data_IF_391837493272
#
_entry.id   IF_391837493272
#
_cell.length_a   1.000
_cell.length_b   1.000
_cell.length_c   1.000
_cell.angle_alpha   90.00
_cell.angle_beta   90.00
_cell.angle_gamma   90.00
#
_symmetry.space_group_name_H-M   'P 1'
#
loop_
_entity.id
_entity.type
_entity.pdbx_description
1 polymer ?
#
# COMPACT_ATOMS: atom_id res chain seq x y z
N UNK A 1 -14.71 33.89 -5.45
CA UNK A 1 -13.19 33.19 -5.45
C UNK A 1 -12.96 32.35 -4.68
N UNK A 2 -13.04 31.00 -5.20
CA UNK A 2 -12.57 29.66 -4.31
C UNK A 2 -11.30 30.04 -4.11
N UNK A 3 -11.13 30.13 -2.71
CA UNK A 3 -9.55 29.51 -2.27
C UNK A 3 -9.61 28.39 -2.67
N UNK A 4 -8.66 27.94 -3.16
CA UNK A 4 -8.01 26.90 -3.51
C UNK A 4 -7.02 26.35 -2.14
N UNK A 5 -7.87 25.74 -1.28
CA UNK A 5 -6.91 25.42 -0.11
C UNK A 5 -6.24 24.38 -0.61
N UNK A 6 -4.60 24.83 -0.38
CA UNK A 6 -3.60 24.29 -0.93
C UNK A 6 -3.38 22.90 0.19
N UNK A 7 -3.33 22.02 -0.69
CA UNK A 7 -3.37 20.54 -0.13
C UNK A 7 -1.79 21.10 0.84
N UNK A 8 -1.89 20.27 2.27
CA UNK A 8 -0.71 20.59 3.25
C UNK A 8 0.23 19.27 3.02
N UNK A 9 1.34 19.12 2.80
CA UNK A 9 2.47 18.16 3.10
C UNK A 9 3.28 18.16 4.37
N UNK A 10 2.76 17.10 5.21
CA UNK A 10 3.02 17.26 6.39
C UNK A 10 4.35 16.35 6.50
N UNK A 11 4.71 15.26 5.92
CA UNK A 11 6.11 14.20 5.54
C UNK A 11 6.71 14.30 4.74
N UNK A 12 7.46 14.41 4.42
CA UNK A 12 8.95 14.30 3.17
C UNK A 12 9.64 13.52 3.26
N UNK A 13 10.56 12.88 1.84
CA UNK A 13 11.23 12.01 1.80
C UNK A 13 11.18 10.68 2.04
N UNK A 14 9.60 10.23 1.90
CA UNK A 14 9.34 9.05 1.88
C UNK A 14 9.68 8.12 0.68
N UNK A 15 10.07 8.56 -0.14
CA UNK A 15 10.70 7.62 -1.46
C UNK A 15 11.90 6.63 -0.80
N UNK A 16 11.67 5.82 -1.03
CA UNK A 16 12.62 4.67 -0.83
C UNK A 16 12.83 4.23 0.77
N UNK A 17 11.49 4.99 1.70
CA UNK A 17 11.48 4.44 3.00
C UNK A 17 10.67 3.14 3.19
N UNK A 18 11.69 1.99 3.81
CA UNK A 18 11.28 0.31 4.40
C UNK A 18 10.14 0.55 5.07
N UNK A 19 9.03 -0.21 5.07
CA UNK A 19 8.08 -0.58 6.08
C UNK A 19 7.36 -1.92 5.61
N UNK A 20 6.80 -2.83 6.73
CA UNK A 20 5.88 -3.57 6.50
C UNK A 20 4.44 -3.44 7.30
N UNK A 21 3.42 -4.40 6.78
CA UNK A 21 2.46 -4.87 7.16
C UNK A 21 2.38 -5.79 7.56
N UNK A 22 1.47 -6.20 9.23
CA UNK A 22 0.59 -7.02 9.51
C UNK A 22 -0.42 -7.16 9.58
N UNK A 23 -1.02 -7.78 8.55
CA UNK A 23 -2.45 -7.82 8.50
C UNK A 23 -3.68 -9.21 9.10
N UNK A 24 -3.83 -9.03 10.54
CA UNK A 24 -4.84 -10.28 11.08
C UNK A 24 -6.02 -10.11 10.19
N UNK A 25 -6.86 -10.99 9.77
CA UNK A 25 -7.87 -11.24 9.47
C UNK A 25 -8.66 -11.97 10.47
N UNK A 26 -10.12 -11.35 10.30
CA UNK A 26 -11.18 -11.56 11.46
C UNK A 26 -12.08 -11.57 10.85
N UNK A 27 -12.90 -13.28 10.96
CA UNK A 27 -14.66 -13.29 10.68
C UNK A 27 -15.81 -12.18 12.01
N UNK A 28 -16.27 -11.74 11.26
CA UNK A 28 -17.25 -10.64 11.98
C UNK A 28 -18.77 -11.26 11.07
N UNK A 29 -19.89 -10.34 11.69
CA UNK A 29 -21.15 -11.00 11.32
C UNK A 29 -21.32 -10.45 9.69
N UNK A 30 -20.68 -9.65 9.18
CA UNK A 30 -20.44 -9.12 7.91
C UNK A 30 -19.59 -9.48 6.82
N UNK A 31 -18.99 -10.47 7.12
CA UNK A 31 -17.65 -11.01 6.49
C UNK A 31 -16.58 -10.84 7.23
N UNK A 32 -15.74 -10.89 6.01
CA UNK A 32 -14.17 -11.05 6.76
C UNK A 32 -13.68 -9.31 6.38
N UNK A 33 -12.83 -9.31 7.90
CA UNK A 33 -12.16 -7.88 8.12
C UNK A 33 -10.91 -7.76 8.53
N UNK A 34 -10.07 -7.35 8.15
CA UNK A 34 -8.42 -6.80 8.15
C UNK A 34 -7.69 -5.93 9.06
N UNK A 35 -7.33 -6.05 9.83
CA UNK A 35 -6.79 -4.65 10.72
C UNK A 35 -4.63 -4.75 10.10
N UNK A 36 -4.90 -3.43 9.56
CA UNK A 36 -3.73 -3.28 8.77
C UNK A 36 -2.67 -2.97 10.06
N UNK A 37 -2.14 -3.58 10.70
CA UNK A 37 -1.08 -3.00 11.53
C UNK A 37 0.25 -2.79 10.41
N UNK A 38 0.88 -1.56 10.61
CA UNK A 38 2.31 -0.80 9.58
C UNK A 38 3.12 -0.12 10.30
N UNK A 39 4.64 -0.64 10.31
CA UNK A 39 5.23 0.10 10.87
C UNK A 39 5.76 1.36 10.41
N UNK A 40 4.69 2.03 9.49
CA UNK A 40 5.00 3.77 9.02
C UNK A 40 5.07 4.64 10.03
N UNK A 41 6.49 5.40 9.91
CA UNK A 41 7.04 6.09 11.33
C UNK A 41 6.51 5.95 12.13
N UNK A 42 7.35 4.64 12.86
CA UNK A 42 7.56 4.21 13.74
C UNK A 42 9.15 3.29 14.00
N UNK A 43 9.65 2.62 12.33
CA UNK A 43 10.61 1.49 12.17
C UNK A 43 10.70 1.14 10.83
N UNK A 44 11.57 0.50 10.44
CA UNK A 44 12.20 0.36 9.60
C UNK A 44 11.93 -0.79 8.65
N UNK A 45 11.05 -1.77 9.45
CA UNK A 45 10.80 -3.40 9.66
C UNK A 45 12.23 -4.33 9.39
N UNK A 46 12.59 -3.81 10.43
CA UNK A 46 14.08 -4.85 10.24
C UNK A 46 13.85 -5.92 9.94
N UNK A 47 15.15 -6.61 8.61
CA UNK A 47 14.65 -8.00 7.71
C UNK A 47 14.89 -9.09 8.61
N UNK A 48 15.94 -9.19 9.88
CA UNK A 48 16.30 -9.90 10.07
C UNK A 48 15.41 -10.24 11.37
N UNK A 49 14.21 -9.64 11.90
CA UNK A 49 13.28 -9.73 12.61
C UNK A 49 12.01 -10.15 11.86
N UNK A 50 11.65 -9.46 10.87
CA UNK A 50 10.80 -9.78 9.56
C UNK A 50 10.63 -11.01 9.36
N UNK A 51 11.92 -11.72 9.23
CA UNK A 51 11.73 -13.55 8.82
C UNK A 51 11.71 -14.42 9.26
N UNK A 52 11.60 -14.01 11.01
CA UNK A 52 10.78 -14.66 11.99
C UNK A 52 9.66 -14.36 12.29
N UNK A 53 8.97 -13.50 11.46
CA UNK A 53 7.37 -13.47 11.68
C UNK A 53 6.86 -15.06 11.40
N UNK A 54 5.96 -15.33 12.52
CA UNK A 54 4.93 -16.75 11.81
C UNK A 54 3.62 -16.32 12.33
N UNK A 55 3.31 -16.16 10.66
CA UNK A 55 1.77 -15.83 10.62
C UNK A 55 0.70 -16.34 11.17
N UNK A 56 0.79 -18.13 10.93
CA UNK A 56 -0.35 -18.87 12.03
C UNK A 56 0.32 -18.82 13.62
N UNK A 57 0.93 -18.38 14.33
CA UNK A 57 1.36 -18.37 15.41
C UNK A 57 0.59 -16.66 15.61
N UNK A 58 0.69 -15.54 15.03
CA UNK A 58 -0.35 -14.26 15.45
C UNK A 58 -1.51 -14.68 15.31
N UNK A 59 -2.03 -15.35 14.08
CA UNK A 59 -3.41 -15.55 14.03
C UNK A 59 -3.82 -16.16 15.25
N UNK A 60 -3.33 -17.31 15.73
CA UNK A 60 -4.13 -18.18 16.91
C UNK A 60 -3.44 -16.97 17.90
N UNK A 61 -2.56 -16.03 18.26
CA UNK A 61 -2.48 -15.13 19.71
C UNK A 61 -3.77 -14.10 19.34
N UNK A 62 -4.09 -13.54 18.18
CA UNK A 62 -5.24 -13.20 17.95
C UNK A 62 -6.32 -13.39 18.01
N UNK A 63 -6.46 -14.94 17.93
CA UNK A 63 -7.76 -15.32 17.16
C UNK A 63 -8.38 -15.02 16.14
N UNK A 64 -7.16 -14.79 15.34
CA UNK A 64 -7.78 -14.52 13.69
C UNK A 64 -7.69 -15.58 12.97
N UNK A 65 -8.37 -15.28 11.99
CA UNK A 65 -9.15 -16.61 10.84
C UNK A 65 -7.30 -16.70 10.50
N UNK A 66 -6.80 -15.60 10.09
CA UNK A 66 -5.75 -15.65 9.22
C UNK A 66 -4.96 -14.39 9.06
N UNK A 67 -3.54 -14.70 9.12
CA UNK A 67 -2.57 -13.32 8.98
C UNK A 67 -2.17 -13.53 7.81
N UNK A 68 -2.38 -12.09 7.11
CA UNK A 68 -1.50 -12.17 5.52
C UNK A 68 -0.23 -10.96 6.34
N UNK A 69 0.88 -11.42 6.24
CA UNK A 69 2.78 -10.63 6.21
C UNK A 69 2.16 -9.99 4.88
N UNK A 70 2.10 -8.46 4.67
CA UNK A 70 2.20 -7.83 3.11
C UNK A 70 3.58 -6.22 3.16
N UNK A 71 4.55 -7.70 3.01
CA UNK A 71 5.97 -6.67 2.85
C UNK A 71 6.85 -7.71 3.02
N UNK A 72 7.86 -7.18 3.44
CA UNK A 72 8.37 -5.80 3.52
C UNK A 72 8.33 -4.90 2.04
N UNK A 73 8.65 -4.01 2.13
CA UNK A 73 7.83 -2.72 0.93
C UNK A 73 8.71 -1.45 1.32
N UNK A 74 8.68 -1.23 0.22
CA UNK A 74 8.84 0.58 0.07
C UNK A 74 8.64 1.46 -0.58
N UNK A 75 8.74 2.63 -0.27
CA UNK A 75 7.64 4.03 -0.57
C UNK A 75 8.05 3.99 -2.31
N UNK A 76 6.80 4.56 -2.55
CA UNK A 76 7.72 5.20 -4.44
C UNK A 76 6.94 5.83 -4.27
N UNK A 77 5.71 7.24 -3.51
CA UNK A 77 5.99 8.27 -2.98
C UNK A 77 6.97 8.96 -2.51
N UNK A 78 6.54 9.89 -2.73
CA UNK A 78 7.57 10.65 -2.42
C UNK A 78 7.21 11.85 -0.64
N UNK A 79 6.03 11.86 -0.69
CA UNK A 79 5.44 12.33 0.90
C UNK A 79 4.20 12.15 1.30
N UNK A 80 3.89 12.65 2.53
CA UNK A 80 2.49 12.32 2.69
C UNK A 80 1.84 13.41 3.62
N UNK A 81 0.85 14.05 3.00
CA UNK A 81 -0.08 14.91 3.77
C UNK A 81 -1.16 14.53 4.95
N UNK A 82 -2.25 15.10 5.15
CA UNK A 82 -3.19 14.82 6.08
C UNK A 82 -3.90 13.21 5.85
N UNK A 83 -4.21 12.90 6.97
CA UNK A 83 -4.89 11.45 7.16
C UNK A 83 -5.99 11.86 8.12
N UNK A 84 -7.46 11.54 7.77
CA UNK A 84 -8.34 11.92 8.11
C UNK A 84 -9.20 10.74 8.95
N UNK A 85 -8.78 9.58 7.71
CA UNK A 85 -9.69 8.36 7.98
C UNK A 85 -9.66 7.85 9.64
N UNK A 86 -10.59 7.79 10.38
CA UNK A 86 -10.56 7.77 11.96
C UNK A 86 -10.14 6.13 12.33
N UNK A 87 -8.64 5.62 12.26
CA UNK A 87 -8.52 4.71 13.24
C UNK A 87 -7.76 4.45 14.95
N UNK A 88 -8.41 4.23 15.32
CA UNK A 88 -7.73 3.85 16.77
C UNK A 88 -6.06 3.03 16.44
N UNK A 89 -5.32 4.47 17.25
CA UNK A 89 -4.14 2.99 16.58
C UNK A 89 -3.65 2.38 17.57
N UNK A 90 -4.13 1.34 17.75
CA UNK A 90 -3.24 0.26 18.66
C UNK A 90 -2.15 0.04 18.38
N UNK A 91 -1.05 0.11 19.25
CA UNK A 91 0.06 -0.73 19.50
C UNK A 91 0.26 -1.79 19.60
N UNK A 92 1.16 -2.42 18.66
CA UNK A 92 1.52 -4.26 19.11
C UNK A 92 2.41 -4.47 18.18
N UNK A 93 3.45 -5.18 19.42
CA UNK A 93 4.16 -5.90 18.71
C UNK A 93 4.46 -6.67 17.79
N UNK A 94 4.99 -7.45 17.18
CA UNK A 94 4.69 -8.89 16.69
C UNK A 94 6.88 -9.02 16.65
N UNK A 95 6.61 -10.36 16.74
CA UNK A 95 8.13 -10.93 16.54
C UNK A 95 9.47 -9.72 17.23
N UNK A 96 9.40 -8.70 17.92
CA UNK A 96 10.43 -7.71 18.12
C UNK A 96 10.21 -6.29 17.42
N UNK A 97 9.10 -6.57 16.60
CA UNK A 97 9.16 -5.04 15.49
C UNK A 97 7.41 -4.56 15.94
N UNK A 98 7.43 -2.97 16.49
CA UNK A 98 6.72 -2.03 16.86
C UNK A 98 5.71 -1.99 15.22
N UNK A 99 4.65 -2.69 15.25
CA UNK A 99 3.39 -1.41 14.60
C UNK A 99 2.48 -1.04 15.59
N UNK A 100 1.87 -0.03 14.71
CA UNK A 100 0.82 0.46 14.78
C UNK A 100 -0.56 -0.04 13.77
N UNK A 101 -2.08 0.26 14.15
CA UNK A 101 -3.17 -0.11 13.62
C UNK A 101 -3.16 1.30 12.76
N UNK A 102 -3.22 0.87 11.03
CA UNK A 102 -3.20 2.11 10.22
C UNK A 102 -4.21 2.19 9.59
N UNK A 103 -5.12 1.53 9.55
CA UNK A 103 -6.51 1.40 8.58
C UNK A 103 -7.47 -0.40 9.04
N UNK A 104 -8.60 -0.55 8.84
CA UNK A 104 -9.61 -1.61 9.09
C UNK A 104 -9.95 -1.69 7.30
N UNK A 105 -10.23 -3.06 6.71
CA UNK A 105 -10.51 -3.20 5.30
C UNK A 105 -11.61 -4.21 5.93
N UNK A 106 -13.40 -3.86 5.01
CA UNK A 106 -14.01 -5.00 4.70
C UNK A 106 -13.82 -6.22 3.50
N UNK A 107 -12.91 -7.38 3.76
CA UNK A 107 -12.70 -7.72 2.66
C UNK A 107 -13.85 -9.04 1.98
N UNK A 108 -14.87 -8.76 2.89
CA UNK A 108 -16.56 -9.64 2.65
C UNK A 108 -15.97 -11.25 2.52
N UNK A 109 -16.47 -11.59 1.52
CA UNK A 109 -15.92 -13.17 1.62
C UNK A 109 -14.86 -13.91 1.08
N UNK A 110 -13.68 -12.94 0.76
CA UNK A 110 -12.82 -13.40 0.16
C UNK A 110 -11.62 -12.41 0.94
N UNK A 111 -10.78 -13.73 1.89
CA UNK A 111 -9.38 -13.11 2.33
C UNK A 111 -8.57 -12.67 1.57
N UNK A 112 -8.17 -13.15 0.51
CA UNK A 112 -6.84 -12.41 -0.70
C UNK A 112 -7.49 -12.54 -1.96
N UNK A 113 -7.57 -11.28 -2.36
CA UNK A 113 -7.90 -11.24 -3.57
C UNK A 113 -7.09 -11.23 -4.69
N UNK A 114 -7.49 -11.34 -6.21
CA UNK A 114 -6.14 -11.90 -7.39
C UNK A 114 -6.20 -10.50 -7.04
N UNK A 115 -4.68 -10.63 -8.05
CA UNK A 115 -3.71 -9.33 -8.90
C UNK A 115 -4.84 -8.55 -9.69
N UNK A 116 -4.64 -7.47 -10.08
CA UNK A 116 -4.81 -6.43 -10.49
C UNK A 116 -6.86 -6.25 -10.73
N UNK A 117 -7.20 -6.72 -9.44
CA UNK A 117 -8.62 -6.21 -8.71
C UNK A 117 -8.43 -5.66 -7.65
N UNK A 118 -9.70 -4.75 -8.25
CA UNK A 118 -9.70 -3.29 -7.54
C UNK A 118 -10.30 -3.65 -5.92
N UNK A 119 -9.50 -3.18 -5.01
CA UNK A 119 -10.18 -2.61 -3.52
C UNK A 119 -9.96 -1.45 -3.17
N UNK A 120 -11.08 -1.13 -1.73
CA UNK A 120 -11.72 -0.21 -1.52
C UNK A 120 -11.50 0.49 -0.22
N UNK A 121 -10.21 1.12 -0.12
CA UNK A 121 -9.75 1.33 1.60
C UNK A 121 -9.91 2.66 1.98
N UNK A 122 -10.11 2.57 3.57
CA UNK A 122 -10.97 3.90 3.71
C UNK A 122 -9.89 4.29 4.38
N UNK A 123 -8.81 4.62 3.80
CA UNK A 123 -7.24 5.45 4.84
C UNK A 123 -7.47 6.75 4.79
N UNK A 124 -8.30 7.58 3.70
CA UNK A 124 -8.60 9.25 4.24
C UNK A 124 -6.99 9.60 4.19
N UNK A 125 -5.96 9.58 3.09
CA UNK A 125 -4.72 9.97 2.91
C UNK A 125 -4.58 10.87 1.76
N UNK A 126 -3.44 12.01 1.96
CA UNK A 126 -3.11 12.51 1.27
C UNK A 126 -1.34 11.76 0.69
N UNK A 127 -1.21 11.70 -0.18
CA UNK A 127 0.17 11.05 -1.30
C UNK A 127 0.49 12.01 -2.23
N UNK A 128 1.50 12.46 -2.20
CA UNK A 128 2.20 13.74 -2.82
C UNK A 128 3.91 12.39 -3.79
N UNK A 129 3.38 12.64 -4.62
CA UNK A 129 4.51 12.47 -6.08
C UNK A 129 5.36 13.16 -6.99
N UNK A 130 7.19 13.90 -6.45
CA UNK A 130 7.10 15.09 -6.92
C UNK A 130 7.36 15.32 -8.15
N UNK A 131 7.22 16.60 -8.88
CA UNK A 131 8.09 17.00 -9.84
C UNK A 131 9.18 16.28 -10.56
N UNK A 132 9.77 15.81 -11.58
CA UNK A 132 10.99 15.93 -12.00
C UNK A 132 11.52 13.96 -11.92
N UNK A 133 10.69 13.24 -10.95
CA UNK A 133 10.70 11.92 -10.39
C UNK A 133 10.01 10.94 -11.31
N UNK A 134 10.06 10.01 -11.62
CA UNK A 134 9.88 9.03 -12.61
C UNK A 134 8.29 8.78 -11.01
N UNK A 135 7.20 8.20 -12.23
CA UNK A 135 5.81 7.50 -11.93
C UNK A 135 5.69 6.08 -12.60
N UNK A 136 4.98 5.01 -12.23
CA UNK A 136 5.20 3.16 -12.64
C UNK A 136 3.71 3.29 -12.90
N UNK A 137 3.34 2.94 -14.19
CA UNK A 137 1.41 3.23 -14.09
C UNK A 137 1.38 1.55 -14.86
N UNK A 138 0.03 1.09 -14.29
CA UNK A 138 -0.55 0.01 -14.78
C UNK A 138 -1.54 0.78 -15.14
N UNK A 139 -1.81 0.57 -16.63
CA UNK A 139 -3.31 1.18 -17.00
C UNK A 139 -3.98 0.35 -17.58
N UNK A 140 -5.15 0.08 -17.16
CA UNK A 140 -6.32 -0.54 -17.03
C UNK A 140 -6.96 -0.44 -18.85
N UNK A 141 -7.77 -1.41 -19.60
CA UNK A 141 -8.16 -1.72 -21.07
C UNK A 141 -9.62 0.04 -20.81
N UNK A 142 -9.34 0.16 -19.54
CA UNK A 142 -10.56 1.49 -19.89
C UNK A 142 -9.68 3.04 -19.92
N UNK A 143 -8.15 2.57 -19.90
CA UNK A 143 -7.68 4.25 -19.85
C UNK A 143 -7.55 4.18 -18.30
N UNK A 144 -7.63 3.65 -17.19
CA UNK A 144 -7.35 4.08 -16.11
C UNK A 144 -6.16 3.92 -15.68
N UNK A 145 -5.82 4.86 -15.15
CA UNK A 145 -4.00 4.78 -15.23
C UNK A 145 -3.40 4.39 -13.55
N UNK A 146 -3.28 3.40 -12.94
CA UNK A 146 -3.08 3.16 -11.75
C UNK A 146 -1.41 3.93 -11.25
N UNK A 147 -0.99 4.32 -10.40
CA UNK A 147 0.01 4.78 -10.15
C UNK A 147 0.85 4.04 -8.49
N UNK A 148 2.02 3.41 -8.89
CA UNK A 148 2.70 2.50 -8.06
C UNK A 148 2.74 3.31 -6.93
N UNK A 149 2.43 3.11 -5.49
CA UNK A 149 2.76 3.57 -4.49
C UNK A 149 3.99 2.82 -3.69
N UNK A 150 4.17 1.69 -3.90
CA UNK A 150 4.93 0.99 -2.76
C UNK A 150 4.79 -0.17 -3.75
N UNK A 151 6.42 -0.46 -3.62
CA UNK A 151 7.03 -1.73 -4.10
C UNK A 151 7.39 -2.83 -3.24
N UNK A 152 6.81 -4.14 -3.43
CA UNK A 152 7.19 -5.03 -2.78
C UNK A 152 8.24 -5.82 -2.99
N UNK A 153 9.14 -6.68 -2.00
CA UNK A 153 10.00 -7.53 -1.80
C UNK A 153 9.89 -8.74 -1.18
N UNK A 154 8.58 -8.87 -0.57
CA UNK A 154 8.33 -10.12 -0.37
C UNK A 154 8.25 -11.20 -1.68
N UNK A 155 7.92 -10.79 -2.09
CA UNK A 155 7.70 -11.68 -2.91
C UNK A 155 8.59 -12.13 -4.08
N UNK A 156 9.19 -11.04 -4.36
CA UNK A 156 10.69 -11.15 -5.62
C UNK A 156 12.06 -10.40 -4.71
N UNK A 157 12.66 -10.80 -3.88
CA UNK A 157 13.81 -10.32 -3.08
C UNK A 157 14.34 -9.27 -4.27
N UNK A 158 14.73 -9.64 -5.70
CA UNK A 158 15.38 -8.76 -6.28
C UNK A 158 14.60 -7.40 -6.79
N UNK A 159 13.19 -7.21 -6.67
CA UNK A 159 12.55 -6.01 -6.60
C UNK A 159 13.31 -4.61 -5.94
N UNK A 160 13.97 -3.56 -6.91
CA UNK A 160 14.32 -1.75 -6.67
C UNK A 160 13.59 -1.52 -6.74
N UNK A 161 13.49 -0.21 -6.64
CA UNK A 161 13.13 0.98 -7.88
C UNK A 161 14.06 1.14 -9.27
N UNK A 162 15.79 1.10 -9.11
CA UNK A 162 16.17 0.34 -10.59
C UNK A 162 15.47 -0.66 -11.52
N UNK A 163 14.47 -1.50 -11.00
CA UNK A 163 14.09 -2.22 -11.97
C UNK A 163 12.94 -2.20 -12.21
N UNK A 164 12.37 -1.33 -11.84
CA UNK A 164 10.57 -1.15 -11.57
C UNK A 164 10.57 -0.17 -13.44
N UNK A 165 11.69 0.47 -14.23
CA UNK A 165 11.12 1.03 -15.40
C UNK A 165 11.02 -0.09 -16.45
N UNK A 166 11.00 -0.92 -16.24
CA UNK A 166 11.20 -2.47 -17.11
C UNK A 166 10.36 -3.73 -16.52
N UNK A 167 10.01 -3.04 -14.91
CA UNK A 167 8.83 -4.36 -14.78
C UNK A 167 7.58 -4.52 -15.59
N UNK A 168 7.04 -3.86 -16.18
CA UNK A 168 6.02 -4.19 -17.47
C UNK A 168 6.65 -5.17 -18.21
N UNK A 169 7.89 -5.76 -18.57
CA UNK A 169 8.26 -7.47 -19.23
C UNK A 169 8.16 -8.36 -18.72
N UNK A 170 7.91 -8.11 -16.99
CA UNK A 170 8.00 -9.04 -16.74
C UNK A 170 6.44 -9.34 -15.78
N UNK A 171 5.50 -8.42 -15.73
CA UNK A 171 4.24 -8.62 -15.04
C UNK A 171 3.17 -10.00 -15.87
N UNK A 172 2.70 -10.05 -15.37
CA UNK A 172 1.51 -11.61 -16.11
C UNK A 172 0.06 -10.80 -15.90
N UNK A 173 0.05 -9.03 -16.67
CA UNK A 173 -1.01 -8.58 -17.16
C UNK A 173 -2.04 -9.24 -17.68
N UNK A 174 -3.06 -8.91 -17.25
CA UNK A 174 -4.31 -9.68 -18.27
C UNK A 174 -4.71 -9.10 -19.33
N UNK A 175 -5.63 -9.36 -20.30
CA UNK A 175 -5.20 -9.11 -21.31
C UNK A 175 -6.09 -7.72 -21.55
N UNK A 176 -5.38 -6.36 -22.60
CA UNK A 176 -5.18 -5.51 -22.30
C UNK A 176 -5.08 -4.48 -21.54
N UNK A 177 -4.53 -4.94 -20.57
CA UNK A 177 -3.64 -3.76 -19.87
C UNK A 177 -2.12 -3.63 -20.44
N UNK A 178 -2.10 -2.01 -20.36
CA UNK A 178 -0.29 -1.97 -20.56
C UNK A 178 0.26 -1.35 -18.55
N UNK A 179 1.88 -1.78 -19.12
CA UNK A 179 2.49 -0.70 -18.10
C UNK A 179 3.30 0.18 -19.25
N UNK A 180 3.60 1.25 -18.17
CA UNK A 180 4.42 2.43 -18.42
C UNK A 180 4.68 3.47 -17.33
N UNK A 181 5.86 3.87 -17.65
CA UNK A 181 7.03 5.04 -16.90
C UNK A 181 6.94 6.33 -17.60
N UNK A 182 6.71 6.99 -16.54
CA UNK A 182 6.11 8.62 -16.88
C UNK A 182 7.08 8.95 -15.79
N UNK A 183 7.84 10.53 -16.52
CA UNK A 183 8.65 11.53 -15.64
C UNK A 183 7.46 12.56 -15.32
N UNK A 184 7.27 12.74 -13.93
CA UNK A 184 6.39 13.87 -14.08
C UNK A 184 6.86 15.45 -13.87
N UNK A 185 6.38 16.25 -14.64
CA UNK A 185 6.04 17.40 -15.36
C UNK A 185 6.02 18.52 -13.76
N UNK A 186 4.77 18.30 -13.15
CA UNK A 186 4.52 19.08 -12.05
C UNK A 186 4.20 17.79 -10.78
N UNK A 187 4.09 18.44 -9.46
CA UNK A 187 3.66 17.07 -8.45
C UNK A 187 2.14 16.76 -8.54
N UNK A 188 2.23 15.43 -8.57
CA UNK A 188 1.23 14.87 -8.41
C UNK A 188 0.49 14.87 -6.88
N UNK A 189 -0.56 15.28 -6.68
CA UNK A 189 -1.33 14.86 -5.66
C UNK A 189 -2.19 14.17 -5.62
N UNK A 190 -2.35 12.76 -4.96
CA UNK A 190 -3.65 12.13 -4.72
C UNK A 190 -4.19 12.40 -3.28
N UNK A 191 -5.49 12.87 -3.30
CA UNK A 191 -5.81 13.42 -2.61
C UNK A 191 -7.20 12.56 -2.11
N UNK A 192 -7.38 11.18 -0.96
CA UNK A 192 -8.36 10.73 -0.64
C UNK A 192 -9.06 10.77 0.53
N UNK A 193 -8.72 12.18 0.84
CA UNK A 193 -9.33 12.55 2.54
C UNK A 193 -10.95 12.87 2.24
N UNK A 194 -11.62 13.18 1.19
CA UNK A 194 -13.31 12.58 1.19
C UNK A 194 -13.84 11.54 0.15
N UNK A 195 -12.90 11.03 -0.07
CA UNK A 195 -13.24 9.79 -0.80
C UNK A 195 -12.62 8.74 -1.02
N UNK A 196 -13.24 7.30 -0.76
CA UNK A 196 -12.78 5.69 -0.92
C UNK A 196 -11.43 5.96 -1.60
N UNK A 197 -10.28 5.24 -1.48
CA UNK A 197 -9.15 5.12 -2.22
C UNK A 197 -9.73 4.04 -3.35
N UNK A 198 -8.83 3.58 -4.16
CA UNK A 198 -9.00 2.41 -5.15
C UNK A 198 -7.61 1.86 -5.27
N UNK A 199 -7.48 0.55 -4.73
CA UNK A 199 -5.86 0.44 -4.70
C UNK A 199 -5.80 -1.12 -5.39
N UNK A 200 -5.01 -1.58 -6.42
CA UNK A 200 -4.77 -2.81 -6.58
C UNK A 200 -3.21 -3.36 -6.43
N UNK A 201 -2.82 -4.69 -6.32
CA UNK A 201 -2.06 -5.17 -6.41
C UNK A 201 -1.55 -6.02 -7.44
N UNK A 202 -0.57 -6.01 -8.08
CA UNK A 202 0.78 -7.00 -9.15
C UNK A 202 0.51 -8.31 -8.55
N UNK A 203 1.15 -9.09 -9.37
CA UNK A 203 1.52 -10.74 -9.03
C UNK A 203 2.93 -10.50 -8.03
N UNK A 204 3.00 -9.53 -8.29
CA UNK A 204 4.52 -9.48 -7.29
C UNK A 204 4.23 -8.37 -5.77
N UNK A 205 2.88 -8.44 -5.46
CA UNK A 205 2.21 -7.60 -4.51
C UNK A 205 2.92 -5.69 -4.48
N UNK A 206 3.23 -5.59 -5.43
CA UNK A 206 3.50 -4.57 -5.66
C UNK A 206 1.98 -3.33 -5.73
N UNK A 207 2.09 -2.42 -4.64
CA UNK A 207 0.45 -1.96 -4.72
C UNK A 207 0.72 -0.64 -5.42
N UNK A 208 -0.60 -0.21 -6.34
CA UNK A 208 -1.00 0.71 -7.00
C UNK A 208 -1.78 1.83 -6.35
N UNK A 209 -2.20 2.73 -6.79
CA UNK A 209 -3.55 3.76 -6.19
C UNK A 209 -3.81 4.43 -7.38
N UNK A 210 -5.21 4.50 -7.51
CA UNK A 210 -5.81 5.61 -8.71
C UNK A 210 -5.69 6.71 -8.04
N UNK A 211 -5.23 7.72 -9.06
CA UNK A 211 -4.99 8.97 -8.76
C UNK A 211 -6.85 9.35 -9.31
N UNK A 212 -6.90 11.13 -8.63
CA UNK A 212 -8.20 11.29 -8.50
C UNK A 212 -8.92 11.84 -9.95
#
# INVERSE_FOLDING_TARGET
>A
MSETKVTERLIDNMRGVRYGEVLPIFLREDGLHAEVYGTQMLNDCPQHLWEKLDAAAIAKELDAVFVKLNGPRYWVLDGFGLKVAPVEPVFREFGGIMFRRIATLALGDKATPSPYTEKYVNRGAVFFFDAGKPVYELVSPGGKAYILQALCVGVDPTMSEETLPTLGERLAMPSGWSYRTRILEAELVIDTTEKIATVLQDEFENSYTLPN
#
